data_IF_878080987695
#
_entry.id   IF_878080987695
#
_cell.length_a   1.000
_cell.length_b   1.000
_cell.length_c   1.000
_cell.angle_alpha   90.00
_cell.angle_beta   90.00
_cell.angle_gamma   90.00
#
_symmetry.space_group_name_H-M   'P 1'
#
loop_
_entity.id
_entity.type
_entity.pdbx_description
1 polymer ?
#
# COMPACT_ATOMS: atom_id res chain seq x y z
N UNK A 1 16.06 36.81 1.87
CA UNK A 1 16.33 35.08 1.27
C UNK A 1 15.85 34.05 2.01
N UNK A 2 14.35 33.37 1.46
CA UNK A 2 13.89 32.35 2.17
C UNK A 2 14.66 30.79 2.05
N UNK A 3 15.31 30.83 3.08
CA UNK A 3 15.73 29.09 3.22
C UNK A 3 14.49 28.23 3.56
N UNK A 4 13.14 28.42 3.88
CA UNK A 4 12.33 27.67 3.89
C UNK A 4 11.87 26.83 2.73
N UNK A 5 11.87 25.95 2.62
CA UNK A 5 10.66 25.19 1.45
C UNK A 5 12.11 24.22 1.05
N UNK A 6 13.45 24.18 1.67
CA UNK A 6 14.38 23.37 1.12
C UNK A 6 14.63 22.35 1.98
N UNK A 7 14.58 20.85 1.51
CA UNK A 7 14.51 20.04 2.36
C UNK A 7 14.99 18.06 1.55
N UNK A 8 15.49 17.57 2.59
CA UNK A 8 15.15 16.02 1.96
C UNK A 8 15.32 15.52 3.16
N UNK A 9 14.98 14.17 2.70
CA UNK A 9 14.82 13.29 3.85
C UNK A 9 15.29 11.84 3.25
N UNK A 10 16.66 11.29 3.83
CA UNK A 10 17.40 9.81 3.77
C UNK A 10 15.95 9.25 3.54
N UNK A 11 15.88 8.33 2.82
CA UNK A 11 14.54 7.32 2.62
C UNK A 11 13.65 7.70 1.92
N UNK A 12 12.63 6.77 1.84
CA UNK A 12 11.56 6.96 1.31
C UNK A 12 11.56 7.69 -0.13
N UNK A 13 10.83 8.52 -0.44
CA UNK A 13 10.88 9.33 -1.90
C UNK A 13 11.65 10.23 -2.21
N UNK A 14 12.60 10.14 -1.29
CA UNK A 14 13.53 11.21 -1.32
C UNK A 14 15.42 10.49 -1.74
N UNK A 15 15.32 9.48 -1.15
CA UNK A 15 16.49 8.75 -1.27
C UNK A 15 16.11 7.01 -1.57
N UNK A 16 15.94 6.28 -2.50
CA UNK A 16 15.86 4.91 -2.70
C UNK A 16 16.26 4.07 -3.70
N UNK A 17 16.72 3.08 -4.13
CA UNK A 17 17.36 2.43 -4.79
C UNK A 17 16.24 2.03 -6.07
N UNK A 18 16.43 2.44 -7.30
CA UNK A 18 16.09 2.13 -8.54
C UNK A 18 16.25 0.93 -8.86
N UNK A 19 17.15 0.43 -9.01
CA UNK A 19 17.83 -1.55 -9.07
C UNK A 19 19.08 -1.29 -7.90
N UNK A 20 19.79 -2.54 -8.45
CA UNK A 20 20.57 -3.33 -7.55
C UNK A 20 22.40 -1.92 -7.41
N UNK A 21 22.40 -1.11 -8.45
CA UNK A 21 23.27 -0.48 -8.34
C UNK A 21 22.79 1.38 -8.72
N UNK A 22 21.83 1.64 -8.84
CA UNK A 22 21.20 2.82 -8.78
C UNK A 22 20.57 3.42 -7.69
N UNK A 23 21.22 4.61 -7.20
CA UNK A 23 20.55 5.00 -6.22
C UNK A 23 19.89 6.51 -6.46
N UNK A 24 18.50 6.57 -6.89
CA UNK A 24 17.97 8.19 -6.94
C UNK A 24 17.75 8.76 -5.65
N UNK A 25 18.51 9.89 -5.85
CA UNK A 25 18.51 11.37 -5.16
C UNK A 25 17.93 12.56 -5.26
N UNK A 26 16.62 12.99 -4.78
CA UNK A 26 15.42 14.02 -4.54
C UNK A 26 16.14 15.04 -3.72
N UNK A 27 16.20 16.39 -4.34
CA UNK A 27 15.91 17.64 -3.42
C UNK A 27 14.70 18.60 -3.32
N UNK A 28 14.53 18.77 -2.52
CA UNK A 28 13.23 19.84 -1.97
C UNK A 28 13.38 21.04 -2.56
N UNK A 29 13.33 22.06 -3.15
CA UNK A 29 13.72 23.59 -3.23
C UNK A 29 12.69 24.20 -3.54
N UNK A 30 12.42 25.42 -3.09
CA UNK A 30 11.85 26.76 -2.96
C UNK A 30 12.02 26.99 -4.58
N UNK A 31 11.34 28.00 -5.18
CA UNK A 31 11.85 28.42 -6.30
C UNK A 31 12.58 29.78 -6.69
N UNK A 32 13.16 30.15 -5.59
CA UNK A 32 14.50 30.97 -5.62
C UNK A 32 15.91 30.13 -5.80
N UNK A 33 15.60 28.82 -5.53
CA UNK A 33 17.18 27.67 -5.74
C UNK A 33 17.37 27.80 -7.06
N UNK A 34 17.79 28.26 -7.79
CA UNK A 34 18.55 28.25 -9.08
C UNK A 34 19.41 27.03 -10.01
N UNK A 35 19.94 26.43 -9.06
CA UNK A 35 21.24 25.20 -8.91
C UNK A 35 21.31 24.05 -7.76
N UNK A 36 21.47 23.01 -7.64
CA UNK A 36 21.41 22.17 -6.89
C UNK A 36 22.83 21.14 -7.22
N UNK A 37 23.85 21.22 -6.59
CA UNK A 37 24.91 19.65 -6.71
C UNK A 37 24.55 18.86 -5.47
N UNK A 38 24.85 17.38 -5.80
CA UNK A 38 25.02 16.53 -4.71
C UNK A 38 26.38 16.68 -4.60
N UNK A 39 27.37 16.22 -3.59
CA UNK A 39 28.57 16.48 -3.12
C UNK A 39 28.24 14.69 -2.32
N UNK A 40 28.82 13.69 -2.96
CA UNK A 40 28.82 12.37 -2.66
C UNK A 40 29.62 11.55 -3.14
N UNK A 41 30.22 10.44 -1.82
CA UNK A 41 31.18 9.12 -2.40
C UNK A 41 30.85 8.50 -1.30
N UNK A 42 31.94 7.10 -1.27
CA UNK A 42 31.68 6.34 -0.17
C UNK A 42 32.44 6.74 1.29
N UNK A 43 31.78 6.69 1.96
CA UNK A 43 31.89 7.39 3.64
C UNK A 43 33.42 7.05 3.78
N UNK A 44 34.09 5.83 3.22
CA UNK A 44 35.73 5.71 3.79
C UNK A 44 36.23 5.86 2.52
N UNK A 45 36.12 6.68 1.24
CA UNK A 45 36.93 6.99 0.19
C UNK A 45 38.46 7.92 0.51
N UNK A 46 38.65 8.31 1.91
CA UNK A 46 39.06 9.29 2.61
C UNK A 46 39.75 8.83 3.45
N UNK A 47 40.02 7.23 3.99
CA UNK A 47 40.13 6.31 4.82
C UNK A 47 39.30 6.29 6.28
N UNK A 48 39.23 5.70 7.42
CA UNK A 48 38.50 5.51 8.31
C UNK A 48 38.18 6.86 9.12
N UNK A 49 38.97 7.50 9.38
CA UNK A 49 38.60 9.08 10.05
C UNK A 49 37.96 9.71 9.42
N UNK A 50 37.59 9.68 7.91
CA UNK A 50 37.04 10.78 7.11
C UNK A 50 37.06 12.51 7.01
N UNK A 51 38.09 12.55 8.29
CA UNK A 51 38.23 14.18 8.73
C UNK A 51 38.69 14.83 7.33
N UNK A 52 38.94 14.05 6.28
CA UNK A 52 39.10 15.01 5.13
C UNK A 52 37.85 15.02 3.66
N UNK A 53 37.06 14.09 4.55
CA UNK A 53 35.67 13.90 3.27
C UNK A 53 35.32 14.85 2.63
N UNK A 54 35.01 15.01 1.42
CA UNK A 54 34.52 16.24 0.93
C UNK A 54 33.72 16.02 -0.33
N UNK A 55 33.49 14.16 -0.71
CA UNK A 55 32.83 13.96 -2.02
C UNK A 55 33.16 14.82 -3.45
N UNK A 56 32.67 13.90 -4.61
CA UNK A 56 32.64 14.23 -5.63
C UNK A 56 31.41 15.03 -5.99
N UNK A 57 31.43 15.99 -6.66
CA UNK A 57 30.38 17.04 -7.24
C UNK A 57 29.87 16.21 -8.44
N UNK A 58 28.18 16.16 -8.49
CA UNK A 58 27.71 15.21 -9.50
C UNK A 58 26.14 16.71 -9.44
N UNK A 59 26.00 17.66 -10.17
CA UNK A 59 25.20 18.31 -10.88
C UNK A 59 23.71 17.52 -10.47
N UNK A 60 22.97 18.13 -9.95
CA UNK A 60 21.30 17.81 -9.98
C UNK A 60 20.67 18.86 -11.21
N UNK A 61 19.70 17.74 -11.70
CA UNK A 61 18.65 18.63 -12.50
C UNK A 61 16.87 18.68 -12.23
N UNK A 62 16.32 19.58 -12.56
CA UNK A 62 14.76 19.83 -12.17
C UNK A 62 13.68 19.04 -12.78
N UNK A 63 13.81 18.26 -12.09
CA UNK A 63 12.76 16.43 -12.24
C UNK A 63 11.32 17.03 -12.36
N UNK A 64 10.68 17.96 -11.51
CA UNK A 64 9.53 18.14 -11.42
C UNK A 64 9.11 19.73 -10.76
N UNK A 65 8.56 20.42 -11.54
CA UNK A 65 8.04 22.05 -11.34
C UNK A 65 6.50 22.01 -10.83
N UNK A 66 6.66 22.18 -9.01
CA UNK A 66 5.26 22.06 -8.66
C UNK A 66 4.55 23.63 -8.48
N UNK A 67 3.91 24.00 -8.21
CA UNK A 67 3.40 25.23 -7.63
C UNK A 67 4.27 26.48 -7.05
N UNK A 68 5.14 25.76 -5.42
CA UNK A 68 5.50 26.32 -4.51
C UNK A 68 7.03 26.05 -4.88
N UNK A 69 7.36 24.76 -5.04
CA UNK A 69 9.01 24.04 -5.43
C UNK A 69 9.37 23.13 -6.56
N UNK A 70 10.05 23.43 -6.69
CA UNK A 70 11.05 22.27 -7.51
C UNK A 70 11.57 21.38 -7.04
N UNK A 71 11.30 19.80 -7.62
CA UNK A 71 12.28 19.09 -7.23
C UNK A 71 13.62 18.43 -8.50
N UNK A 72 14.59 18.78 -7.54
CA UNK A 72 15.99 18.28 -7.93
C UNK A 72 16.21 17.25 -7.59
N UNK A 73 16.58 16.84 -9.04
CA UNK A 73 16.95 15.17 -8.79
C UNK A 73 18.37 14.66 -9.67
N UNK A 74 18.95 13.54 -8.83
CA UNK A 74 19.96 13.12 -9.96
C UNK A 74 20.36 11.45 -9.22
N UNK A 75 20.31 10.73 -10.47
CA UNK A 75 20.87 9.31 -10.04
C UNK A 75 22.42 9.11 -10.20
N UNK A 76 23.12 8.57 -8.91
CA UNK A 76 24.06 8.34 -8.72
C UNK A 76 24.38 6.34 -8.41
N UNK A 77 25.23 5.92 -8.95
CA UNK A 77 26.22 4.43 -8.72
C UNK A 77 26.92 4.20 -7.86
N UNK A 78 26.50 4.16 -6.54
CA UNK A 78 27.17 3.90 -5.61
C UNK A 78 28.24 2.53 -5.78
N UNK A 79 29.93 2.92 -5.75
CA UNK A 79 30.57 1.27 -5.75
C UNK A 79 30.64 0.36 -5.15
N UNK A 80 30.03 0.87 -3.90
CA UNK A 80 30.21 -0.37 -2.75
C UNK A 80 28.61 -0.47 -1.70
N UNK A 81 28.36 0.25 -2.89
CA UNK A 81 26.54 -0.74 -2.33
C UNK A 81 26.21 1.01 -1.10
N UNK A 82 26.59 1.87 -0.87
CA UNK A 82 26.60 2.66 0.20
C UNK A 82 27.30 4.22 -0.15
N UNK A 83 26.30 5.14 -0.13
CA UNK A 83 26.41 6.54 0.00
C UNK A 83 26.99 7.61 1.30
N UNK A 84 27.64 8.46 1.33
CA UNK A 84 27.69 9.40 1.81
C UNK A 84 27.48 10.96 1.71
N UNK A 85 26.87 11.54 1.44
CA UNK A 85 26.39 12.73 0.67
C UNK A 85 25.99 14.27 1.85
N UNK A 86 26.04 15.22 1.03
CA UNK A 86 24.76 16.57 1.30
C UNK A 86 24.83 17.03 -0.06
N UNK A 87 24.14 18.63 0.01
CA UNK A 87 23.92 19.06 -0.80
C UNK A 87 24.23 20.85 -0.85
N UNK A 88 24.99 20.88 -2.12
CA UNK A 88 25.30 22.74 -2.08
C UNK A 88 24.11 23.47 -3.20
N UNK A 89 23.65 24.58 -2.47
CA UNK A 89 22.56 24.85 -3.24
C UNK A 89 22.66 26.34 -3.62
N UNK A 90 22.39 26.69 -4.39
CA UNK A 90 23.01 27.91 -5.40
C UNK A 90 21.22 29.03 -5.58
N UNK A 91 21.68 30.18 -5.10
CA UNK A 91 20.64 30.79 -5.20
C UNK A 91 21.13 32.16 -6.28
N UNK A 92 20.56 33.18 -6.96
CA UNK A 92 20.89 34.26 -7.68
C UNK A 92 21.84 34.86 -6.75
N UNK A 93 22.49 35.76 -7.55
CA UNK A 93 24.00 36.43 -7.02
C UNK A 93 25.00 35.56 -6.41
N UNK A 94 25.14 34.83 -7.00
CA UNK A 94 26.09 33.27 -6.33
C UNK A 94 26.26 32.86 -4.62
N UNK A 95 25.20 33.39 -4.13
CA UNK A 95 24.83 32.87 -2.84
C UNK A 95 24.81 31.48 -2.80
N UNK A 96 25.40 30.92 -1.56
CA UNK A 96 25.20 29.59 -1.75
C UNK A 96 25.26 29.09 -0.26
N UNK A 97 24.57 28.12 -0.03
CA UNK A 97 24.33 27.32 0.84
C UNK A 97 25.03 25.76 1.39
N UNK A 98 24.76 24.89 2.34
CA UNK A 98 24.66 23.48 2.61
C UNK A 98 23.72 22.99 3.21
N UNK A 99 22.86 22.08 2.76
CA UNK A 99 21.94 21.33 3.55
C UNK A 99 22.71 19.63 3.39
N UNK A 100 22.52 19.39 5.32
CA UNK A 100 23.15 18.33 6.01
C UNK A 100 22.25 17.97 6.72
N UNK A 101 22.01 16.63 7.35
CA UNK A 101 21.38 16.06 8.15
C UNK A 101 20.55 16.93 9.57
N UNK A 102 21.22 17.96 9.68
CA UNK A 102 21.42 18.36 10.84
C UNK A 102 20.48 20.20 10.59
N UNK A 103 20.72 20.10 8.86
CA UNK A 103 19.66 21.44 8.32
C UNK A 103 20.63 22.16 7.45
N UNK A 104 20.20 23.19 6.84
CA UNK A 104 21.09 24.22 6.13
C UNK A 104 21.95 25.35 6.84
N UNK A 105 23.21 25.23 6.27
CA UNK A 105 24.22 26.13 6.78
C UNK A 105 24.95 26.76 6.13
N UNK A 106 25.75 27.90 6.37
CA UNK A 106 27.04 28.84 5.38
C UNK A 106 27.62 27.85 4.99
N UNK A 107 28.45 27.92 3.90
CA UNK A 107 29.49 27.17 3.41
C UNK A 107 30.70 26.92 4.14
N UNK A 108 30.45 27.88 4.98
CA UNK A 108 32.13 28.24 5.78
C UNK A 108 31.84 26.80 7.21
N UNK A 109 30.54 26.45 7.07
CA UNK A 109 30.26 25.31 7.81
C UNK A 109 31.58 23.85 8.12
N UNK A 110 30.97 23.88 6.47
CA UNK A 110 32.23 22.48 5.95
C UNK A 110 33.60 22.40 6.35
N UNK A 111 34.00 23.74 7.25
CA UNK A 111 35.30 23.45 7.69
C UNK A 111 35.28 23.10 8.94
N UNK A 112 34.42 22.33 9.54
CA UNK A 112 34.35 21.73 11.01
C UNK A 112 35.24 20.23 11.20
N UNK A 113 35.55 19.89 12.23
CA UNK A 113 36.47 18.85 12.37
C UNK A 113 35.36 17.72 12.58
N UNK A 114 34.16 18.18 13.26
CA UNK A 114 32.98 16.63 13.49
C UNK A 114 32.25 16.50 12.03
N UNK A 115 32.18 17.47 10.68
CA UNK A 115 31.58 17.45 10.17
C UNK A 115 30.77 15.60 9.43
N UNK A 116 31.93 14.64 9.69
CA UNK A 116 31.03 13.44 9.19
C UNK A 116 29.95 13.10 10.15
N UNK A 117 29.52 13.86 11.05
CA UNK A 117 28.43 13.57 11.66
C UNK A 117 27.15 13.88 11.32
N UNK A 118 27.51 14.96 10.52
CA UNK A 118 26.40 15.64 9.75
C UNK A 118 25.53 15.50 8.61
N UNK A 119 26.97 14.79 7.56
CA UNK A 119 26.79 14.29 6.16
C UNK A 119 25.10 13.15 6.35
N UNK A 120 24.80 13.20 5.26
CA UNK A 120 23.48 12.42 5.19
C UNK A 120 23.94 11.25 4.55
N UNK A 121 23.57 9.78 4.84
CA UNK A 121 24.17 8.58 4.88
C UNK A 121 23.28 7.61 4.31
N UNK A 122 23.29 6.93 3.37
CA UNK A 122 22.61 5.53 2.62
C UNK A 122 23.53 4.62 2.65
N UNK A 123 23.13 3.61 3.90
CA UNK A 123 24.29 2.71 4.70
C UNK A 123 24.40 1.33 3.96
N UNK A 124 23.23 1.02 3.08
CA UNK A 124 23.34 -0.22 2.28
C UNK A 124 22.68 -0.34 1.33
N UNK A 125 22.66 -0.65 -0.23
CA UNK A 125 21.25 -1.11 -0.86
C UNK A 125 21.17 -2.21 -1.11
N UNK A 126 20.21 -2.96 -0.20
CA UNK A 126 19.52 -4.14 -0.49
C UNK A 126 18.43 -4.44 -1.54
N UNK A 127 19.02 -5.84 -2.00
CA UNK A 127 17.98 -6.16 -2.97
C UNK A 127 16.19 -6.19 -2.66
N UNK A 128 16.42 -6.35 -1.63
CA UNK A 128 14.88 -6.40 -0.65
C UNK A 128 14.28 -4.78 -0.60
N UNK A 129 15.00 -3.92 -0.88
CA UNK A 129 14.38 -2.43 -0.47
C UNK A 129 13.95 -2.23 -2.53
N UNK A 130 14.09 -3.03 -3.05
CA UNK A 130 14.26 -2.63 -4.98
C UNK A 130 13.04 -3.00 -5.39
N UNK A 131 11.86 -2.37 -5.42
CA UNK A 131 10.36 -2.23 -5.58
C UNK A 131 10.81 -2.20 -7.27
N UNK A 132 10.15 -3.62 -7.97
CA UNK A 132 9.97 -3.61 -9.55
C UNK A 132 8.34 -3.71 -9.45
N UNK A 133 7.72 -3.57 -9.27
CA UNK A 133 5.98 -3.83 -9.85
C UNK A 133 6.10 -4.00 -11.79
N UNK A 134 5.09 -4.49 -11.60
CA UNK A 134 4.99 -5.03 -13.35
C UNK A 134 4.92 -3.69 -13.83
N UNK A 135 5.63 -3.29 -15.41
CA UNK A 135 5.51 -2.08 -16.23
C UNK A 135 3.80 -1.71 -16.05
N UNK A 136 2.78 -2.87 -16.30
CA UNK A 136 1.27 -2.41 -15.84
C UNK A 136 0.85 -1.47 -14.83
N UNK A 137 1.66 -1.77 -14.19
CA UNK A 137 0.70 -0.89 -12.93
C UNK A 137 1.85 0.55 -13.10
N UNK A 138 2.63 0.92 -13.99
CA UNK A 138 2.92 2.50 -13.78
C UNK A 138 1.62 3.40 -14.38
N UNK A 139 0.83 2.80 -15.30
CA UNK A 139 0.37 3.38 -16.07
C UNK A 139 -1.20 2.86 -15.36
N UNK A 140 -1.71 2.42 -14.60
CA UNK A 140 -3.17 1.80 -13.95
C UNK A 140 -3.45 2.83 -13.31
N UNK A 141 -4.68 3.32 -13.61
CA UNK A 141 -5.86 4.17 -13.21
C UNK A 141 -6.97 3.04 -12.52
N UNK A 142 -6.76 3.27 -10.90
CA UNK A 142 -7.40 2.12 -10.33
C UNK A 142 -8.88 2.79 -10.24
N UNK A 143 -10.38 2.29 -10.19
CA UNK A 143 -11.38 2.38 -10.02
C UNK A 143 -11.99 1.63 -8.51
N UNK A 144 -11.92 1.90 -7.35
CA UNK A 144 -12.58 1.27 -6.09
C UNK A 144 -14.03 1.11 -6.19
N UNK A 145 -14.52 -0.31 -6.19
CA UNK A 145 -16.18 -0.35 -6.24
C UNK A 145 -16.36 -1.45 -4.95
N UNK A 146 -17.50 -0.51 -4.34
CA UNK A 146 -18.20 -1.43 -3.34
C UNK A 146 -19.28 -2.06 -4.06
N UNK A 147 -19.50 -3.23 -4.34
CA UNK A 147 -20.38 -3.66 -4.63
C UNK A 147 -22.03 -3.70 -4.90
N UNK A 148 -22.15 -3.70 -3.60
CA UNK A 148 -23.57 -3.56 -3.07
C UNK A 148 -24.09 -1.86 -3.35
N UNK A 149 -22.96 -0.84 -3.81
CA UNK A 149 -23.12 0.49 -3.59
C UNK A 149 -23.13 0.90 -5.22
N UNK A 150 -22.89 0.17 -6.44
CA UNK A 150 -22.33 0.55 -7.60
C UNK A 150 -23.22 0.47 -8.84
N UNK A 151 -24.08 -0.69 -8.89
CA UNK A 151 -24.28 -0.79 -10.09
C UNK A 151 -25.93 -2.11 -9.65
N UNK A 152 -27.04 -2.61 -9.73
CA UNK A 152 -27.82 -3.73 -10.36
C UNK A 152 -28.49 -3.82 -11.85
N UNK A 153 -27.85 -4.91 -12.12
CA UNK A 153 -28.64 -5.57 -13.30
C UNK A 153 -29.77 -6.91 -12.59
N UNK A 154 -30.82 -6.55 -13.02
CA UNK A 154 -31.63 -7.75 -12.35
C UNK A 154 -31.38 -9.21 -12.75
N UNK A 155 -30.75 -10.17 -12.08
CA UNK A 155 -30.52 -11.85 -12.13
C UNK A 155 -31.29 -12.64 -11.67
N UNK A 156 -32.95 -12.23 -11.21
CA UNK A 156 -34.05 -12.74 -10.42
C UNK A 156 -33.81 -13.24 -8.91
N UNK A 157 -32.67 -12.80 -8.08
CA UNK A 157 -32.05 -12.66 -6.87
C UNK A 157 -33.16 -12.11 -6.37
N UNK A 158 -34.01 -12.18 -5.22
CA UNK A 158 -35.07 -11.61 -3.92
C UNK A 158 -34.16 -11.55 -3.30
N UNK A 159 -33.86 -10.00 -2.74
CA UNK A 159 -33.47 -9.45 -1.77
C UNK A 159 -33.90 -8.41 -0.89
N UNK A 160 -33.98 -8.31 -0.27
CA UNK A 160 -34.74 -7.11 0.52
C UNK A 160 -34.15 -5.62 0.14
N UNK A 161 -33.81 -5.29 -1.02
CA UNK A 161 -32.84 -3.63 -1.00
C UNK A 161 -33.65 -2.43 -0.87
N UNK A 162 -32.93 -1.38 -0.41
CA UNK A 162 -33.31 -0.09 -0.49
C UNK A 162 -33.52 0.50 -1.74
N UNK A 163 -34.66 1.28 -2.01
CA UNK A 163 -34.51 1.71 -3.94
C UNK A 163 -33.55 2.71 -3.60
N UNK A 164 -33.10 2.44 -5.05
CA UNK A 164 -31.42 2.98 -5.49
C UNK A 164 -31.11 4.52 -5.28
N UNK A 165 -32.77 5.25 -5.10
CA UNK A 165 -32.55 6.61 -5.67
C UNK A 165 -33.09 7.31 -4.08
N UNK A 166 -32.92 6.52 -2.82
CA UNK A 166 -33.64 6.55 -1.47
C UNK A 166 -32.45 6.93 -0.92
N UNK A 167 -32.28 8.21 -1.15
CA UNK A 167 -31.50 9.27 -0.12
C UNK A 167 -31.52 9.23 1.41
N UNK A 168 -33.12 8.95 1.88
CA UNK A 168 -33.40 9.75 3.08
C UNK A 168 -33.05 8.60 4.48
N UNK A 169 -32.78 7.63 3.80
CA UNK A 169 -32.22 6.55 4.98
C UNK A 169 -30.41 6.13 4.39
N UNK A 170 -29.88 6.42 4.56
CA UNK A 170 -28.08 6.47 4.35
C UNK A 170 -27.99 5.76 5.13
N UNK A 171 -27.83 4.07 5.77
CA UNK A 171 -27.08 3.70 6.68
C UNK A 171 -25.98 2.58 6.42
N UNK A 172 -25.13 2.39 7.16
CA UNK A 172 -24.41 1.36 7.16
C UNK A 172 -24.37 -0.51 6.92
N UNK A 173 -25.65 -0.23 7.40
CA UNK A 173 -26.43 -2.01 6.98
C UNK A 173 -27.20 -2.02 6.36
N UNK A 174 -28.17 -1.10 5.33
CA UNK A 174 -28.89 -0.71 4.26
C UNK A 174 -28.05 -1.59 2.99
N UNK A 175 -28.95 -2.49 2.50
CA UNK A 175 -28.38 -3.05 1.54
C UNK A 175 -29.33 -2.92 -0.17
N UNK A 176 -28.35 -2.27 -1.30
CA UNK A 176 -28.75 -1.48 -2.25
C UNK A 176 -29.04 -2.45 -3.34
N UNK A 177 -28.26 -3.86 -2.81
CA UNK A 177 -28.20 -5.11 -4.21
C UNK A 177 -27.73 -4.99 -5.36
N UNK A 178 -26.33 -4.31 -5.98
CA UNK A 178 -25.47 -3.62 -6.46
C UNK A 178 -24.81 -5.54 -6.46
N UNK A 179 -24.87 -5.69 -8.16
CA UNK A 179 -23.93 -6.95 -8.30
C UNK A 179 -23.17 -7.05 -9.34
N UNK A 180 -22.50 -8.50 -9.88
CA UNK A 180 -21.23 -8.60 -10.40
C UNK A 180 -22.20 -8.39 -11.75
N UNK A 181 -23.26 -8.64 -12.41
CA UNK A 181 -23.47 -8.14 -13.54
C UNK A 181 -24.01 -6.63 -13.90
N UNK A 182 -24.09 -5.88 -12.82
CA UNK A 182 -24.38 -4.60 -12.71
C UNK A 182 -22.96 -4.02 -13.02
N UNK A 183 -22.22 -4.54 -12.03
CA UNK A 183 -20.15 -3.90 -12.09
C UNK A 183 -19.79 -4.38 -13.83
N UNK A 184 -20.51 -5.39 -14.68
CA UNK A 184 -20.08 -5.77 -16.23
C UNK A 184 -20.56 -5.01 -16.96
N UNK A 185 -21.70 -4.52 -16.78
CA UNK A 185 -22.37 -3.52 -17.54
C UNK A 185 -22.12 -2.27 -17.73
N UNK A 186 -20.77 -2.08 -16.77
CA UNK A 186 -20.67 -0.57 -16.84
C UNK A 186 -18.99 -0.17 -16.95
N UNK A 187 -18.73 -1.78 -17.08
CA UNK A 187 -16.87 -1.54 -17.79
C UNK A 187 -16.90 -0.67 -18.90
N UNK A 188 -17.35 -0.48 -20.28
CA UNK A 188 -17.28 0.19 -20.99
C UNK A 188 -17.70 1.76 -20.46
N UNK A 189 -18.26 1.77 -19.83
CA UNK A 189 -18.42 3.28 -19.02
C UNK A 189 -17.27 3.57 -17.80
N UNK A 190 -16.39 2.46 -17.10
CA UNK A 190 -15.26 2.46 -16.93
C UNK A 190 -14.02 2.82 -17.91
N UNK A 191 -13.98 2.00 -18.81
CA UNK A 191 -13.07 2.32 -19.85
C UNK A 191 -12.98 3.62 -20.64
N UNK A 192 -14.23 4.13 -20.48
CA UNK A 192 -14.32 6.07 -21.39
C UNK A 192 -13.98 6.98 -20.56
N UNK A 193 -13.83 6.89 -19.40
CA UNK A 193 -13.10 7.21 -18.17
C UNK A 193 -11.77 7.24 -18.19
N UNK A 194 -11.23 6.38 -18.61
CA UNK A 194 -9.93 6.06 -18.67
C UNK A 194 -8.94 5.08 -17.82
N UNK A 195 -10.03 4.48 -17.26
CA UNK A 195 -9.65 3.61 -16.05
C UNK A 195 -9.04 2.20 -16.36
N UNK A 196 -8.26 1.75 -16.19
CA UNK A 196 -7.19 0.53 -16.48
C UNK A 196 -7.05 -0.54 -15.64
N UNK A 197 -7.63 -0.14 -14.10
CA UNK A 197 -7.68 -1.05 -13.22
C UNK A 197 -9.14 -1.19 -12.13
N UNK A 198 -9.73 -2.40 -11.92
CA UNK A 198 -10.76 -1.93 -10.63
C UNK A 198 -10.32 -2.68 -9.65
N UNK A 199 -10.78 -2.76 -8.42
CA UNK A 199 -10.59 -3.10 -7.87
C UNK A 199 -12.20 -3.40 -6.78
N UNK A 200 -12.14 -4.07 -6.46
CA UNK A 200 -13.79 -4.61 -5.99
C UNK A 200 -13.33 -4.74 -4.48
N UNK A 201 -14.14 -4.47 -3.65
CA UNK A 201 -14.36 -4.68 -1.88
C UNK A 201 -14.79 -5.86 -2.35
N UNK A 202 -14.71 -6.79 -1.14
CA UNK A 202 -15.24 -8.25 -0.68
C UNK A 202 -16.11 -9.01 -1.33
N UNK A 203 -16.31 -9.68 -2.11
CA UNK A 203 -17.31 -10.08 -2.93
C UNK A 203 -17.49 -11.82 -2.60
N UNK A 204 -17.07 -12.05 -1.70
CA UNK A 204 -17.64 -13.36 -1.19
C UNK A 204 -18.48 -13.81 0.38
N UNK A 205 -19.19 -15.08 0.18
CA UNK A 205 -20.24 -14.99 0.87
C UNK A 205 -19.83 -14.53 2.30
N UNK A 206 -20.81 -13.87 2.89
CA UNK A 206 -20.81 -13.20 3.70
C UNK A 206 -22.44 -12.39 4.44
N UNK A 207 -22.74 -12.59 5.55
CA UNK A 207 -24.09 -12.28 6.26
C UNK A 207 -24.13 -10.32 6.04
N UNK A 208 -23.23 -9.76 5.52
CA UNK A 208 -23.05 -8.26 5.91
C UNK A 208 -23.26 -7.45 4.40
N UNK A 209 -23.34 -6.11 3.86
CA UNK A 209 -23.42 -5.61 2.63
C UNK A 209 -21.96 -5.25 2.36
N UNK A 210 -20.96 -4.84 3.40
CA UNK A 210 -19.75 -4.91 2.80
C UNK A 210 -18.63 -6.32 2.81
N UNK A 211 -19.21 -7.38 2.95
CA UNK A 211 -18.52 -8.80 2.93
C UNK A 211 -17.16 -8.94 3.50
N UNK A 212 -17.00 -7.94 4.54
CA UNK A 212 -15.77 -8.22 5.28
C UNK A 212 -15.58 -9.16 6.38
N UNK A 213 -16.92 -9.70 6.79
CA UNK A 213 -16.62 -11.05 7.66
C UNK A 213 -16.86 -12.21 7.13
N UNK A 214 -15.95 -12.66 5.99
CA UNK A 214 -15.91 -13.57 4.85
C UNK A 214 -16.42 -14.93 5.85
N UNK A 215 -17.50 -15.50 5.73
CA UNK A 215 -17.97 -16.79 5.80
C UNK A 215 -17.74 -18.51 4.94
N UNK A 216 -17.19 -17.70 3.70
CA UNK A 216 -16.32 -19.01 2.63
C UNK A 216 -15.67 -17.86 1.11
N UNK A 217 -14.09 -17.85 1.88
CA UNK A 217 -13.50 -17.39 0.31
C UNK A 217 -13.60 -17.92 -0.70
N UNK A 218 -14.39 -19.17 -1.00
CA UNK A 218 -13.92 -19.93 -2.29
C UNK A 218 -15.67 -19.59 -3.75
N UNK A 219 -16.67 -19.14 -2.48
CA UNK A 219 -17.70 -18.71 -3.04
C UNK A 219 -18.09 -17.26 -3.23
N UNK A 220 -18.29 -16.74 -4.22
CA UNK A 220 -19.03 -15.61 -4.70
C UNK A 220 -20.50 -15.46 -3.59
N UNK A 221 -20.56 -14.36 -2.90
CA UNK A 221 -21.98 -14.07 -2.59
C UNK A 221 -23.12 -14.14 -3.02
N UNK A 222 -24.31 -14.95 -3.01
CA UNK A 222 -25.28 -15.44 -3.81
C UNK A 222 -25.74 -13.72 -4.29
N UNK A 223 -26.09 -12.86 -3.20
CA UNK A 223 -26.36 -12.04 -3.22
C UNK A 223 -25.79 -10.43 -4.66
N UNK A 224 -24.30 -10.75 -5.09
CA UNK A 224 -23.43 -10.42 -6.42
C UNK A 224 -23.50 -11.22 -6.93
N UNK A 225 -24.38 -12.62 -7.10
CA UNK A 225 -24.07 -13.82 -8.19
C UNK A 225 -23.53 -14.37 -7.64
N UNK A 226 -22.93 -15.61 -9.06
CA UNK A 226 -22.24 -16.64 -9.16
C UNK A 226 -20.52 -16.58 -9.47
N UNK A 227 -20.05 -17.81 -9.05
CA UNK A 227 -18.48 -17.53 -9.54
C UNK A 227 -18.05 -17.61 -10.64
N UNK A 228 -19.28 -18.16 -12.12
CA UNK A 228 -18.98 -17.93 -13.15
C UNK A 228 -19.50 -16.83 -13.54
N UNK A 229 -20.49 -15.99 -12.91
CA UNK A 229 -20.64 -14.38 -12.99
C UNK A 229 -18.99 -13.78 -12.79
N UNK A 230 -18.66 -14.02 -11.98
CA UNK A 230 -17.23 -13.07 -11.76
C UNK A 230 -16.35 -13.73 -12.57
N UNK A 231 -16.09 -14.90 -13.37
CA UNK A 231 -15.62 -15.40 -14.48
C UNK A 231 -15.29 -14.64 -15.46
N UNK A 232 -16.70 -14.41 -16.05
CA UNK A 232 -17.33 -13.39 -17.09
C UNK A 232 -16.81 -11.99 -17.13
N UNK A 233 -17.22 -11.70 -15.53
CA UNK A 233 -17.12 -10.07 -15.37
C UNK A 233 -15.20 -9.63 -16.16
N UNK A 234 -14.56 -10.86 -15.58
CA UNK A 234 -13.10 -10.65 -15.12
C UNK A 234 -12.41 -10.84 -16.66
N UNK A 235 -13.34 -11.75 -17.51
CA UNK A 235 -12.67 -11.97 -19.15
C UNK A 235 -13.05 -10.99 -19.99
N UNK A 236 -14.17 -10.13 -19.12
CA UNK A 236 -14.71 -8.97 -20.25
C UNK A 236 -13.36 -7.94 -19.80
N UNK A 237 -13.84 -7.48 -18.61
CA UNK A 237 -12.73 -6.55 -18.03
C UNK A 237 -11.32 -6.66 -19.02
N UNK A 238 -11.06 -7.47 -18.94
CA UNK A 238 -9.37 -7.86 -19.93
C UNK A 238 -9.89 -7.58 -21.17
N UNK A 239 -10.68 -7.93 -21.59
CA UNK A 239 -10.82 -7.86 -23.62
C UNK A 239 -10.84 -6.23 -23.41
N UNK A 240 -11.25 -5.14 -22.35
CA UNK A 240 -11.13 -3.84 -22.19
C UNK A 240 -10.09 -3.34 -22.02
N UNK A 241 -9.11 -4.02 -21.46
CA UNK A 241 -7.59 -3.77 -21.23
C UNK A 241 -7.91 -3.39 -19.93
N UNK A 242 -8.93 -3.41 -19.00
CA UNK A 242 -8.95 -3.39 -17.24
C UNK A 242 -8.58 -4.86 -16.61
N UNK A 243 -7.64 -4.22 -15.70
CA UNK A 243 -7.37 -5.12 -14.44
C UNK A 243 -8.54 -5.77 -13.81
N UNK A 244 -8.50 -6.32 -12.62
CA UNK A 244 -9.35 -6.87 -11.86
C UNK A 244 -8.86 -7.16 -10.37
N UNK A 245 -8.48 -6.38 -9.39
CA UNK A 245 -8.08 -6.79 -8.28
C UNK A 245 -9.12 -7.03 -7.25
N UNK A 246 -9.39 -8.00 -6.07
CA UNK A 246 -10.51 -8.28 -5.44
C UNK A 246 -9.76 -8.55 -4.05
N UNK A 247 -10.25 -8.33 -3.20
CA UNK A 247 -9.90 -7.91 -1.65
C UNK A 247 -9.84 -9.22 -0.96
N UNK A 248 -9.02 -9.59 -0.53
CA UNK A 248 -8.02 -10.77 0.42
C UNK A 248 -8.62 -10.39 1.89
N UNK A 249 -9.53 -10.45 2.69
CA UNK A 249 -9.66 -10.45 4.17
C UNK A 249 -9.21 -11.70 4.75
N UNK A 250 -7.47 -11.42 4.84
CA UNK A 250 -7.00 -12.72 5.29
C UNK A 250 -6.23 -11.92 7.30
N UNK A 251 -7.02 -10.93 7.69
CA UNK A 251 -6.59 -10.48 8.88
C UNK A 251 -7.68 -11.48 9.97
N UNK A 252 -8.67 -11.92 9.66
CA UNK A 252 -9.85 -12.68 10.16
C UNK A 252 -10.75 -13.02 9.02
N UNK A 253 -11.76 -13.49 9.86
CA UNK A 253 -12.90 -14.51 9.52
C UNK A 253 -14.36 -14.10 9.77
N UNK A 254 -15.25 -14.65 8.99
CA UNK A 254 -16.77 -14.71 9.85
C UNK A 254 -16.59 -15.67 11.29
N UNK A 255 -17.14 -15.50 12.26
CA UNK A 255 -17.33 -16.30 13.02
C UNK A 255 -18.20 -17.56 12.05
N UNK A 256 -18.99 -17.42 11.97
CA UNK A 256 -19.46 -18.71 10.93
C UNK A 256 -18.66 -19.27 9.69
N UNK A 257 -17.30 -18.77 9.78
CA UNK A 257 -16.19 -19.31 9.07
C UNK A 257 -16.22 -20.72 9.39
N UNK A 258 -16.34 -21.77 8.53
CA UNK A 258 -16.06 -23.57 8.87
C UNK A 258 -14.83 -23.91 10.01
N UNK A 259 -13.63 -23.08 9.97
CA UNK A 259 -12.97 -23.43 10.99
C UNK A 259 -13.09 -22.64 12.55
N UNK A 260 -14.09 -21.85 12.93
CA UNK A 260 -14.22 -21.30 14.02
C UNK A 260 -15.47 -21.12 14.54
N UNK A 261 -16.16 -22.24 13.62
CA UNK A 261 -17.54 -23.22 13.82
C UNK A 261 -17.67 -24.26 14.61
N UNK A 262 -16.52 -24.58 13.70
CA UNK A 262 -15.58 -26.12 14.47
C UNK A 262 -15.20 -25.98 16.09
N UNK A 263 -14.21 -24.91 16.42
CA UNK A 263 -13.38 -24.25 17.56
C UNK A 263 -14.80 -23.43 18.33
N UNK A 264 -15.92 -23.51 18.20
CA UNK A 264 -17.42 -22.99 18.88
C UNK A 264 -17.59 -24.45 19.42
N UNK A 265 -17.99 -25.41 18.46
CA UNK A 265 -18.32 -26.57 18.91
C UNK A 265 -17.63 -27.17 19.66
N UNK A 266 -16.31 -27.77 19.26
CA UNK A 266 -15.08 -28.42 20.00
C UNK A 266 -14.44 -27.97 20.90
N UNK A 267 -14.09 -26.47 21.05
CA UNK A 267 -13.25 -26.16 22.10
C UNK A 267 -11.45 -26.40 21.71
N UNK A 268 -11.11 -26.18 22.71
CA UNK A 268 -9.56 -27.15 22.47
C UNK A 268 -9.15 -28.28 21.79
N UNK A 269 -10.14 -29.03 21.71
CA UNK A 269 -10.23 -29.93 21.03
C UNK A 269 -10.31 -30.20 19.26
N UNK A 270 -10.80 -28.84 19.06
CA UNK A 270 -10.55 -28.27 17.61
C UNK A 270 -9.47 -28.46 17.29
N UNK A 271 -8.97 -28.89 15.88
CA UNK A 271 -8.43 -29.01 15.02
C UNK A 271 -7.78 -27.76 14.19
N UNK A 272 -8.64 -26.40 14.51
CA UNK A 272 -8.81 -25.14 14.12
C UNK A 272 -8.28 -24.52 15.31
N UNK A 273 -8.45 -24.53 16.46
CA UNK A 273 -8.27 -24.00 17.73
C UNK A 273 -7.14 -23.40 17.62
N UNK A 274 -5.80 -23.59 17.21
CA UNK A 274 -4.67 -22.82 17.07
C UNK A 274 -4.76 -21.76 15.52
N UNK A 275 -5.97 -21.80 15.02
CA UNK A 275 -5.70 -20.93 13.83
C UNK A 275 -5.97 -19.33 14.32
N UNK A 276 -6.84 -19.43 15.66
CA UNK A 276 -7.37 -17.88 16.23
C UNK A 276 -6.38 -18.13 17.78
N UNK A 277 -6.53 -16.66 17.85
CA UNK A 277 -6.05 -16.29 19.02
C UNK A 277 -6.88 -16.21 20.34
N UNK A 278 -6.98 -17.40 21.02
CA UNK A 278 -8.11 -17.79 22.02
C UNK A 278 -7.31 -17.18 23.80
N UNK A 279 -7.77 -16.87 24.15
CA UNK A 279 -7.16 -16.59 25.47
C UNK A 279 -8.07 -17.08 26.77
N UNK A 280 -9.49 -17.67 26.67
CA UNK A 280 -10.16 -18.07 27.46
C UNK A 280 -10.92 -18.79 26.85
N UNK A 281 -11.89 -19.71 28.13
CA UNK A 281 -12.76 -21.01 28.04
C UNK A 281 -14.05 -20.28 27.82
N UNK A 282 -14.26 -18.84 27.71
CA UNK A 282 -15.73 -18.43 27.77
C UNK A 282 -15.50 -17.54 26.12
N UNK A 283 -14.70 -18.01 25.60
CA UNK A 283 -14.44 -17.73 24.23
C UNK A 283 -15.54 -17.75 23.40
N UNK A 284 -16.37 -18.68 24.07
CA UNK A 284 -18.04 -18.73 22.71
C UNK A 284 -19.05 -17.46 23.17
N UNK A 285 -18.48 -16.82 24.19
CA UNK A 285 -19.41 -15.63 24.36
C UNK A 285 -19.75 -14.64 23.13
N UNK A 286 -20.83 -14.66 22.71
CA UNK A 286 -20.84 -12.75 21.66
C UNK A 286 -20.40 -11.77 22.11
N UNK A 287 -20.66 -10.80 21.33
CA UNK A 287 -21.15 -9.24 21.59
C UNK A 287 -19.11 -8.58 21.78
N UNK A 288 -18.81 -7.93 22.89
CA UNK A 288 -18.16 -7.12 22.39
C UNK A 288 -16.36 -7.83 23.15
N UNK A 289 -15.37 -8.07 22.43
CA UNK A 289 -14.17 -8.90 23.07
C UNK A 289 -13.35 -8.05 23.52
N UNK A 290 -13.30 -6.85 24.22
CA UNK A 290 -12.61 -6.17 25.05
C UNK A 290 -12.26 -6.69 26.35
N UNK A 291 -12.78 -7.94 26.95
CA UNK A 291 -12.45 -8.37 27.74
C UNK A 291 -11.05 -9.55 27.40
N UNK A 292 -10.73 -9.35 26.57
CA UNK A 292 -9.82 -10.50 26.08
C UNK A 292 -9.80 -11.68 25.86
N UNK A 293 -11.28 -12.11 25.43
CA UNK A 293 -11.17 -13.64 25.64
C UNK A 293 -10.84 -14.43 24.44
N UNK A 294 -10.95 -13.45 23.37
CA UNK A 294 -10.13 -13.82 21.75
C UNK A 294 -9.87 -12.45 21.25
N UNK A 295 -9.09 -12.64 20.07
CA UNK A 295 -8.53 -10.94 19.66
C UNK A 295 -9.63 -11.44 18.37
N UNK A 296 -10.38 -10.02 17.81
CA UNK A 296 -11.05 -9.91 17.17
C UNK A 296 -10.78 -8.35 16.62
N UNK A 297 -10.96 -8.16 15.18
CA UNK A 297 -11.37 -7.05 14.51
C UNK A 297 -11.84 -6.14 15.16
N UNK A 298 -11.59 -5.03 15.26
CA UNK A 298 -12.27 -3.70 16.04
C UNK A 298 -12.88 -4.46 17.31
N UNK A 299 -12.92 -5.31 18.23
CA UNK A 299 -13.48 -5.86 19.21
C UNK A 299 -14.54 -6.65 19.01
N UNK A 300 -14.99 -7.01 18.01
CA UNK A 300 -16.17 -7.24 17.49
C UNK A 300 -16.43 -8.66 17.19
N UNK A 301 -16.93 -9.72 17.87
CA UNK A 301 -17.09 -10.96 18.15
C UNK A 301 -17.25 -11.62 16.89
N UNK A 302 -17.57 -11.43 15.70
CA UNK A 302 -18.11 -11.57 14.44
C UNK A 302 -17.06 -11.72 13.46
N UNK A 303 -15.79 -11.37 13.91
CA UNK A 303 -14.40 -11.02 13.09
C UNK A 303 -13.28 -11.75 14.26
N UNK A 304 -13.14 -13.13 14.30
CA UNK A 304 -12.32 -13.34 15.51
C UNK A 304 -10.57 -13.26 14.16
N UNK A 305 -9.58 -12.91 15.08
CA UNK A 305 -8.59 -12.82 14.20
C UNK A 305 -7.72 -14.19 13.88
N UNK A 306 -7.40 -14.17 12.85
CA UNK A 306 -5.96 -15.26 12.10
C UNK A 306 -4.89 -14.88 12.97
N UNK A 307 -4.37 -16.37 12.97
CA UNK A 307 -2.98 -16.47 13.47
C UNK A 307 -2.41 -16.92 12.20
N UNK A 308 -1.52 -16.04 11.71
CA UNK A 308 -1.18 -16.03 10.59
C UNK A 308 0.28 -16.51 10.58
N UNK A 309 1.19 -16.65 11.92
CA UNK A 309 1.83 -17.39 12.17
C UNK A 309 1.84 -19.22 12.11
N UNK A 310 0.68 -19.33 12.11
CA UNK A 310 0.49 -20.73 12.42
C UNK A 310 0.52 -21.59 10.48
N UNK A 311 0.95 -22.30 10.00
CA UNK A 311 1.73 -22.37 9.09
C UNK A 311 0.15 -23.54 8.37
N UNK A 312 -0.55 -23.72 8.85
CA UNK A 312 -2.04 -24.32 7.92
C UNK A 312 -3.10 -23.42 7.91
N UNK A 313 -2.60 -22.05 8.34
CA UNK A 313 -3.59 -20.72 8.28
C UNK A 313 -2.95 -20.49 6.46
N UNK A 314 -1.93 -19.89 6.48
CA UNK A 314 -0.55 -19.73 5.92
C UNK A 314 -1.13 -20.59 3.81
N UNK A 315 -1.38 -22.02 4.24
CA UNK A 315 -1.58 -23.12 3.52
C UNK A 315 -2.54 -22.76 2.96
N UNK A 316 -3.52 -23.02 3.89
CA UNK A 316 -5.17 -22.83 3.42
C UNK A 316 -5.22 -21.73 2.79
N UNK A 317 -5.14 -20.43 3.28
CA UNK A 317 -5.17 -19.03 2.37
C UNK A 317 -4.14 -18.29 1.01
N UNK A 318 -2.54 -19.29 1.11
CA UNK A 318 -2.99 -19.73 -0.06
C UNK A 318 -3.20 -20.58 -1.06
N UNK A 319 -3.56 -21.40 -0.94
CA UNK A 319 -4.69 -22.28 -1.43
C UNK A 319 -5.86 -21.53 -2.16
N UNK A 320 -6.73 -20.72 -1.34
CA UNK A 320 -7.46 -19.61 -1.56
C UNK A 320 -7.01 -18.86 -2.85
N UNK A 321 -5.46 -18.21 -3.00
CA UNK A 321 -5.29 -17.18 -3.60
C UNK A 321 -5.04 -18.20 -5.06
N UNK A 322 -4.09 -19.48 -4.93
CA UNK A 322 -4.25 -20.17 -6.46
C UNK A 322 -5.75 -20.08 -7.06
N UNK A 323 -6.85 -20.87 -6.38
CA UNK A 323 -7.83 -20.72 -6.78
C UNK A 323 -8.29 -19.73 -7.22
N UNK A 324 -8.65 -18.46 -6.57
CA UNK A 324 -8.72 -17.26 -7.38
C UNK A 324 -7.96 -16.52 -8.66
N UNK A 325 -6.92 -17.15 -8.85
CA UNK A 325 -5.96 -16.26 -9.68
C UNK A 325 -5.97 -17.19 -10.79
N UNK A 326 -6.12 -18.48 -10.43
CA UNK A 326 -7.00 -19.34 -11.87
C UNK A 326 -8.64 -19.63 -12.26
N UNK A 327 -9.08 -18.78 -11.79
CA UNK A 327 -10.91 -18.18 -11.96
C UNK A 327 -10.52 -17.40 -13.16
#
# INVERSE_FOLDING_TARGET
MMLEGIYHKCGFNDCYCLDQNELKINLHANKSVKRAVLMCDDPYSKGISGSNWTGNAVEMSVSRRLSLENIFSVTVKPEYKRLQYYFVIFFENDFSVCLLEDGIHSMSYLNRVDLAKHYFKFGWMNDSDICTPPKWVENTIWYQILPDRFCRVDDGYKGNFVDWNDVSCIDYKSMYGGNIKGIDSKLEYLSSLGITGIYLNPIFKSSTNHKYNTEDYLTVDPVFGTNDDFKELVKRAHSLGIKVMIDAVFNHTSRDFFAFKDVLEKGQNSKYYNWYYINSPDFAKEGNTRDGRYYSFAFVSDMPKLNTNNKDVVNYFTDVCKTCIDR
#
